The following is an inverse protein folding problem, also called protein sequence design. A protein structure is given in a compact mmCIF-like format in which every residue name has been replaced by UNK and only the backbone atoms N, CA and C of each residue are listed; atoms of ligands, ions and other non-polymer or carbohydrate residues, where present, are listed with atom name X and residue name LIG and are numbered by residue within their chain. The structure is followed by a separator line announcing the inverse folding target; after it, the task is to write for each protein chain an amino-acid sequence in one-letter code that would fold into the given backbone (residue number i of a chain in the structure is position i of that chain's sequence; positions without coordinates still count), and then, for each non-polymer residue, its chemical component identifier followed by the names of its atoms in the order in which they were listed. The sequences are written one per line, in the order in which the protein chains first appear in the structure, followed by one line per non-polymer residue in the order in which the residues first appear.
data_IF_540197575988
#
_entry.id   IF_540197575988
#
_cell.length_a   1.000
_cell.length_b   1.000
_cell.length_c   1.000
_cell.angle_alpha   90.00
_cell.angle_beta   90.00
_cell.angle_gamma   90.00
#
_symmetry.space_group_name_H-M   'P 1'
#
loop_
_entity.id
_entity.type
_entity.pdbx_description
1 polymer ?
#
# COMPACT_ATOMS: atom_id res chain seq x y z
N UNK A 1 27.59 20.59 -7.84
CA UNK A 1 26.18 19.64 -7.21
C UNK A 1 26.13 19.46 -6.71
N UNK A 2 25.66 19.14 -5.29
CA UNK A 2 25.45 17.84 -3.91
C UNK A 2 24.79 16.68 -4.91
N UNK A 3 25.35 15.55 -4.89
CA UNK A 3 24.76 14.32 -5.82
C UNK A 3 23.63 14.33 -4.96
N UNK A 4 22.29 13.96 -5.89
CA UNK A 4 21.31 13.46 -5.37
C UNK A 4 20.68 12.34 -5.48
N UNK A 5 22.05 12.09 -3.58
CA UNK A 5 21.33 10.71 -3.23
C UNK A 5 20.47 10.62 -2.89
N UNK A 6 19.94 9.50 -2.95
CA UNK A 6 18.25 9.48 -1.89
C UNK A 6 18.90 9.01 -0.68
N UNK A 7 17.96 9.62 0.17
CA UNK A 7 17.52 9.33 1.68
C UNK A 7 17.56 8.33 2.18
N UNK A 8 16.73 6.89 1.37
CA UNK A 8 16.83 6.02 1.66
C UNK A 8 17.87 5.27 1.10
N UNK A 9 19.09 5.84 0.50
CA UNK A 9 20.38 4.84 0.06
C UNK A 9 20.05 4.13 -1.26
N UNK A 10 18.92 4.15 -1.61
CA UNK A 10 18.33 3.43 -2.98
C UNK A 10 18.76 4.14 -4.03
N UNK A 11 18.67 3.20 -5.13
CA UNK A 11 18.93 3.48 -6.59
C UNK A 11 17.46 3.88 -6.70
N UNK A 12 16.94 4.39 -8.01
CA UNK A 12 16.15 4.97 -8.58
C UNK A 12 14.93 3.48 -8.83
N UNK A 13 16.13 2.57 -9.83
CA UNK A 13 15.07 1.35 -9.77
C UNK A 13 15.03 0.04 -8.55
N UNK A 14 15.47 0.34 -7.58
CA UNK A 14 15.34 -0.43 -6.90
C UNK A 14 13.64 0.42 -5.58
N UNK A 15 13.76 1.88 -5.30
CA UNK A 15 12.59 2.52 -5.47
C UNK A 15 11.27 1.94 -5.61
N UNK A 16 11.25 1.91 -6.94
CA UNK A 16 10.30 1.53 -8.23
C UNK A 16 10.08 0.06 -7.84
N UNK A 17 10.84 -0.49 -7.63
CA UNK A 17 10.68 -2.40 -7.47
C UNK A 17 9.91 -2.00 -6.51
N UNK A 18 10.65 -1.78 -4.87
CA UNK A 18 9.74 -1.60 -3.80
C UNK A 18 8.23 -0.83 -4.07
N UNK A 19 8.50 -0.44 -4.40
CA UNK A 19 6.97 0.61 -4.60
C UNK A 19 5.50 0.12 -5.64
N UNK A 20 6.00 -0.71 -6.37
CA UNK A 20 5.24 -1.58 -7.49
C UNK A 20 4.72 -3.03 -6.51
N UNK A 21 5.47 -3.11 -5.43
CA UNK A 21 5.16 -4.72 -4.00
C UNK A 21 4.62 -3.91 -3.71
N UNK A 22 4.86 -2.52 -3.10
CA UNK A 22 4.44 -2.77 -1.58
C UNK A 22 2.66 -1.68 -2.50
N UNK A 23 2.38 -1.25 -3.49
CA UNK A 23 1.31 -1.05 -4.02
C UNK A 23 0.51 -1.98 -4.57
N UNK A 24 0.87 -2.95 -5.22
CA UNK A 24 0.21 -4.29 -5.01
C UNK A 24 -0.58 -4.99 -3.85
N UNK A 25 0.57 -5.15 -2.95
CA UNK A 25 -0.12 -5.79 -1.66
C UNK A 25 -1.13 -4.92 -0.58
N UNK A 26 -0.25 -3.60 -0.69
CA UNK A 26 -1.14 -2.48 0.64
C UNK A 26 -2.66 -2.96 -0.23
N UNK A 27 -2.89 -2.10 -1.27
CA UNK A 27 -4.17 -2.02 -2.35
C UNK A 27 -4.85 -3.66 -2.14
N UNK A 28 -4.45 -4.35 -2.19
CA UNK A 28 -4.87 -6.17 -1.91
C UNK A 28 -5.42 -5.84 -0.91
N UNK A 29 -4.67 -5.64 -0.02
CA UNK A 29 -5.55 -5.76 1.65
C UNK A 29 -6.41 -4.96 2.03
N UNK A 30 -6.10 -3.32 1.49
CA UNK A 30 -7.05 -2.28 1.91
C UNK A 30 -8.55 -3.02 1.13
N UNK A 31 -8.24 -3.35 -0.07
CA UNK A 31 -9.66 -3.94 -1.17
C UNK A 31 -10.43 -5.03 -0.60
N UNK A 32 -9.77 -6.06 0.24
CA UNK A 32 -10.43 -6.95 1.11
C UNK A 32 -10.62 -7.00 2.54
N UNK A 33 -10.01 -5.52 2.83
CA UNK A 33 -10.63 -5.04 4.28
C UNK A 33 -11.94 -4.28 4.07
N UNK A 34 -12.47 -3.47 2.97
CA UNK A 34 -13.22 -2.89 2.71
C UNK A 34 -14.21 -3.64 2.34
N UNK A 35 -13.88 -5.14 1.57
CA UNK A 35 -15.38 -5.63 1.27
C UNK A 35 -15.57 -6.40 2.92
N UNK A 36 -14.35 -6.91 3.74
CA UNK A 36 -15.19 -7.52 5.15
C UNK A 36 -15.94 -6.29 5.98
N UNK A 37 -15.46 -5.31 6.24
CA UNK A 37 -16.41 -4.42 6.48
C UNK A 37 -17.92 -4.17 6.02
N UNK A 38 -17.67 -4.36 4.93
CA UNK A 38 -19.16 -4.17 4.35
C UNK A 38 -20.23 -5.38 4.58
N UNK A 39 -18.93 -6.36 4.99
CA UNK A 39 -20.12 -7.74 5.37
C UNK A 39 -20.70 -7.80 6.48
N UNK A 40 -19.60 -6.94 7.23
CA UNK A 40 -20.13 -7.14 9.20
C UNK A 40 -20.93 -6.03 9.19
N UNK A 41 -20.82 -4.95 8.36
CA UNK A 41 -21.94 -4.10 8.57
C UNK A 41 -22.99 -4.67 7.63
N UNK A 42 -23.37 -5.15 6.99
CA UNK A 42 -24.79 -5.63 6.52
C UNK A 42 -25.06 -6.81 7.41
N UNK A 43 -24.54 -7.26 8.64
CA UNK A 43 -24.41 -8.30 9.04
C UNK A 43 -24.86 -8.02 10.25
N UNK A 44 -24.00 -7.21 10.98
CA UNK A 44 -24.18 -6.44 12.13
C UNK A 44 -24.44 -4.77 12.04
N UNK A 45 -25.21 -4.10 12.05
CA UNK A 45 -24.85 -2.81 11.33
C UNK A 45 -25.02 -2.42 12.45
N UNK A 46 -24.14 -1.38 13.10
CA UNK A 46 -23.98 -0.60 14.52
C UNK A 46 -24.86 0.79 14.63
N UNK A 47 -25.59 1.05 13.37
CA UNK A 47 -26.10 2.98 13.32
C UNK A 47 -27.62 2.66 13.43
#
# INVERSE_FOLDING_TARGET
MAEQTSLSGLTEQQAKEFHEQFKITYTAFVGIAAVVHLFVLAANPWF
#
